data_IF_247080269334
#
_entry.id   IF_247080269334
#
_cell.length_a   1.000
_cell.length_b   1.000
_cell.length_c   1.000
_cell.angle_alpha   90.00
_cell.angle_beta   90.00
_cell.angle_gamma   90.00
#
_symmetry.space_group_name_H-M   'P 1'
#
loop_
_entity.id
_entity.type
_entity.pdbx_description
1 polymer ?
#
# COMPACT_ATOMS: atom_id res chain seq x y z
N UNK A 1 14.03 0.90 -16.91
CA UNK A 1 13.22 1.88 -15.90
C UNK A 1 11.94 1.00 -15.94
N UNK A 2 11.34 1.08 -14.95
CA UNK A 2 9.90 0.80 -15.28
C UNK A 2 8.86 1.83 -15.08
N UNK A 3 7.76 1.41 -15.59
CA UNK A 3 6.50 2.35 -16.57
C UNK A 3 5.86 2.80 -15.79
N UNK A 4 5.53 3.70 -15.27
CA UNK A 4 4.66 4.26 -14.26
C UNK A 4 3.10 4.69 -14.85
N UNK A 5 1.80 4.21 -14.75
CA UNK A 5 0.71 4.79 -14.81
C UNK A 5 0.01 5.71 -14.15
N UNK A 6 0.08 7.04 -14.61
CA UNK A 6 -0.40 8.31 -13.60
C UNK A 6 -2.38 8.06 -13.50
N UNK A 7 -2.58 8.38 -12.93
CA UNK A 7 -4.28 8.58 -12.83
C UNK A 7 -5.14 8.97 -14.30
N UNK A 8 -4.33 10.57 -14.70
CA UNK A 8 -4.99 10.92 -15.67
C UNK A 8 -5.10 10.07 -17.06
N UNK A 9 -3.90 9.03 -17.06
CA UNK A 9 -3.34 8.18 -18.24
C UNK A 9 -4.36 7.34 -18.21
N UNK A 10 -4.53 6.66 -16.90
CA UNK A 10 -5.06 5.26 -16.59
C UNK A 10 -6.20 4.92 -17.09
N UNK A 11 -6.99 4.05 -17.55
CA UNK A 11 -8.49 3.66 -18.04
C UNK A 11 -8.99 3.32 -16.91
N UNK A 12 -10.20 3.10 -17.13
CA UNK A 12 -10.97 3.45 -16.31
C UNK A 12 -11.55 2.38 -15.26
N UNK A 13 -11.02 1.35 -15.49
CA UNK A 13 -11.05 -0.05 -14.09
C UNK A 13 -9.53 -0.20 -13.55
N UNK A 14 -8.49 0.95 -14.00
CA UNK A 14 -7.25 1.40 -13.06
C UNK A 14 -7.86 2.64 -12.08
N UNK A 15 -8.63 3.79 -13.15
CA UNK A 15 -8.95 4.69 -12.17
C UNK A 15 -9.53 4.12 -10.96
N UNK A 16 -10.61 3.30 -11.28
CA UNK A 16 -11.44 2.67 -10.24
C UNK A 16 -10.87 2.11 -8.77
N UNK A 17 -9.25 1.75 -9.20
CA UNK A 17 -8.98 0.93 -8.16
C UNK A 17 -7.74 2.05 -7.40
N UNK A 18 -7.58 2.59 -8.60
CA UNK A 18 -6.88 3.90 -7.22
C UNK A 18 -7.35 4.83 -6.76
N UNK A 19 -9.13 5.03 -7.08
CA UNK A 19 -9.84 5.84 -6.53
C UNK A 19 -10.31 4.75 -4.55
N UNK A 20 -10.29 3.76 -4.89
CA UNK A 20 -10.13 2.79 -3.55
C UNK A 20 -9.19 3.47 -3.01
N UNK A 21 -7.94 2.35 -3.32
CA UNK A 21 -6.89 2.72 -2.85
C UNK A 21 -6.97 4.41 -1.76
N UNK A 22 -6.98 5.22 -3.02
CA UNK A 22 -6.70 6.54 -2.25
C UNK A 22 -7.72 6.81 -1.03
N UNK A 23 -9.19 6.59 -1.03
CA UNK A 23 -10.03 6.72 -0.21
C UNK A 23 -9.77 5.87 1.43
N UNK A 24 -9.19 4.51 0.71
CA UNK A 24 -9.13 3.41 1.89
C UNK A 24 -7.79 4.24 2.60
N UNK A 25 -6.83 4.93 2.18
CA UNK A 25 -5.69 5.74 2.83
C UNK A 25 -5.53 6.84 3.13
N UNK A 26 -6.90 7.66 2.82
CA UNK A 26 -6.49 8.78 3.13
C UNK A 26 -5.77 10.17 2.21
N UNK A 27 -5.27 9.67 0.96
CA UNK A 27 -4.29 10.17 0.32
C UNK A 27 -5.05 11.11 -0.81
N UNK A 28 -4.05 11.53 -1.70
CA UNK A 28 -4.24 12.50 -2.78
C UNK A 28 -4.41 11.55 -4.14
N UNK A 29 -3.53 10.79 -3.75
CA UNK A 29 -3.01 10.14 -5.16
C UNK A 29 -2.21 8.55 -4.55
N UNK A 30 -2.16 7.76 -5.08
CA UNK A 30 -1.21 6.29 -4.98
C UNK A 30 -0.37 6.37 -5.04
N UNK A 31 0.85 5.40 -4.16
CA UNK A 31 2.55 5.43 -4.46
C UNK A 31 2.79 5.11 -5.57
N UNK A 32 3.99 5.21 -6.46
CA UNK A 32 3.87 4.54 -7.04
C UNK A 32 4.31 3.42 -7.48
N UNK A 33 4.36 2.08 -6.57
CA UNK A 33 4.31 1.07 -6.65
C UNK A 33 2.51 0.86 -7.54
N UNK A 34 2.22 1.29 -6.91
CA UNK A 34 0.70 0.90 -7.54
C UNK A 34 0.69 1.63 -8.80
N UNK A 35 1.58 2.45 -9.73
CA UNK A 35 1.50 3.38 -10.69
C UNK A 35 2.20 2.11 -11.30
N UNK A 36 3.11 1.42 -10.88
CA UNK A 36 4.06 0.73 -11.79
C UNK A 36 3.37 -0.94 -11.72
N UNK A 37 2.61 -1.51 -11.03
CA UNK A 37 1.70 -2.55 -11.31
C UNK A 37 0.69 -2.21 -12.02
N UNK A 38 0.25 -1.13 -12.14
CA UNK A 38 -1.18 -0.83 -12.98
C UNK A 38 -0.70 -0.72 -14.54
N UNK A 39 0.30 -0.91 -15.13
CA UNK A 39 0.52 -1.77 -16.52
C UNK A 39 0.06 -2.86 -16.89
N UNK A 40 -0.31 -3.93 -15.39
CA UNK A 40 -1.20 -4.88 -15.99
C UNK A 40 -2.35 -5.07 -14.99
N UNK A 41 -3.04 -4.30 -15.19
CA UNK A 41 -4.73 -3.99 -14.54
C UNK A 41 -5.07 -5.31 -13.68
N UNK A 42 -5.06 -6.49 -14.03
CA UNK A 42 -5.80 -7.41 -14.02
C UNK A 42 -4.79 -8.27 -12.09
N UNK A 43 -3.67 -7.68 -12.22
CA UNK A 43 -2.48 -7.79 -11.20
C UNK A 43 -2.84 -6.31 -10.09
N UNK A 44 -2.89 -5.22 -10.98
CA UNK A 44 -3.03 -4.27 -9.75
C UNK A 44 -4.35 -4.21 -9.11
N UNK A 45 -5.41 -4.92 -9.52
CA UNK A 45 -6.74 -5.33 -8.98
C UNK A 45 -6.27 -6.42 -7.67
N UNK A 46 -5.91 -7.28 -8.33
CA UNK A 46 -5.74 -8.54 -7.52
C UNK A 46 -4.84 -8.09 -6.21
N UNK A 47 -3.68 -7.63 -6.43
CA UNK A 47 -2.84 -6.91 -5.17
C UNK A 47 -3.29 -6.38 -4.88
N UNK A 48 -4.45 -5.28 -4.55
CA UNK A 48 -4.71 -4.57 -3.86
C UNK A 48 -5.99 -5.16 -3.07
N UNK A 49 -7.01 -5.98 -3.86
CA UNK A 49 -7.96 -6.51 -3.09
C UNK A 49 -7.58 -7.71 -1.87
N UNK A 50 -6.40 -8.71 -2.19
CA UNK A 50 -5.28 -9.32 -1.51
C UNK A 50 -4.88 -8.44 0.08
N UNK A 51 -4.16 -7.11 -0.51
CA UNK A 51 -3.72 -6.34 0.74
C UNK A 51 -5.40 -5.99 1.67
N UNK A 52 -6.31 -6.04 1.23
CA UNK A 52 -7.44 -5.51 1.82
C UNK A 52 -7.65 -6.31 2.52
N UNK A 53 -7.84 -7.42 1.77
CA UNK A 53 -8.35 -8.57 2.80
C UNK A 53 -7.30 -8.69 3.94
N UNK A 54 -6.13 -8.73 3.89
CA UNK A 54 -4.91 -8.84 5.12
C UNK A 54 -5.24 -7.89 6.26
N UNK A 55 -5.41 -6.81 5.50
CA UNK A 55 -5.47 -5.09 5.99
C UNK A 55 -6.88 -5.30 7.23
N UNK A 56 -7.86 -5.99 6.45
CA UNK A 56 -9.51 -5.67 7.38
C UNK A 56 -9.21 -5.84 8.92
N UNK A 57 -10.22 -5.21 9.66
CA UNK A 57 -10.18 -5.71 10.95
C UNK A 57 -10.48 -7.12 11.24
N UNK A 58 -9.60 -7.69 12.03
CA UNK A 58 -9.92 -9.35 12.36
C UNK A 58 -9.27 -9.36 13.32
N UNK A 59 -8.53 -10.87 13.84
CA UNK A 59 -7.65 -11.20 14.71
C UNK A 59 -6.66 -10.35 15.15
N UNK A 60 -6.11 -9.44 14.27
CA UNK A 60 -5.04 -8.48 14.84
C UNK A 60 -4.97 -7.34 14.15
N UNK A 61 -4.91 -6.25 15.29
CA UNK A 61 -4.75 -4.72 15.14
C UNK A 61 -4.17 -4.39 13.71
N UNK A 62 -4.95 -3.59 13.65
CA UNK A 62 -4.43 -2.67 12.02
C UNK A 62 -3.10 -1.97 12.12
N UNK A 63 -2.66 -1.72 13.46
CA UNK A 63 -1.25 -1.54 13.64
C UNK A 63 -0.60 -2.32 13.90
N UNK A 64 -0.66 -3.45 14.26
CA UNK A 64 0.39 -4.95 14.46
C UNK A 64 0.14 -5.13 13.18
N UNK A 65 -0.58 -5.16 12.29
CA UNK A 65 -0.57 -6.03 10.95
C UNK A 65 0.50 -5.01 9.52
N UNK A 66 0.33 -3.59 10.08
CA UNK A 66 1.49 -2.60 9.27
C UNK A 66 2.41 -2.89 10.12
N UNK A 67 3.08 -3.13 11.38
CA UNK A 67 3.90 -3.19 12.23
C UNK A 67 4.81 -4.43 11.45
N UNK A 68 4.22 -5.79 11.27
CA UNK A 68 4.28 -7.18 10.32
C UNK A 68 4.89 -6.87 9.24
N UNK A 69 3.86 -5.86 8.65
CA UNK A 69 4.64 -5.96 6.95
C UNK A 69 5.32 -4.88 6.86
N UNK A 70 5.89 -4.13 7.67
CA UNK A 70 7.09 -3.69 7.68
C UNK A 70 8.44 -3.84 8.27
N UNK A 71 8.26 -5.16 9.34
CA UNK A 71 9.57 -6.23 9.69
C UNK A 71 9.59 -6.82 8.30
N UNK A 72 8.72 -7.53 8.02
CA UNK A 72 8.82 -8.54 6.59
C UNK A 72 9.41 -7.32 5.48
N UNK A 73 9.07 -6.73 5.19
CA UNK A 73 9.55 -5.86 4.22
C UNK A 73 11.25 -5.31 4.38
N UNK A 74 11.38 -4.58 5.71
CA UNK A 74 12.75 -4.38 5.95
C UNK A 74 13.77 -5.81 6.01
N UNK A 75 13.54 -7.02 6.00
CA UNK A 75 14.23 -8.02 5.94
C UNK A 75 14.00 -8.13 4.54
N UNK A 76 13.31 -8.09 3.59
CA UNK A 76 13.27 -8.41 2.40
C UNK A 76 14.12 -7.40 1.37
N UNK A 77 14.91 -6.24 2.35
CA UNK A 77 15.22 -5.28 2.15
C UNK A 77 14.83 -4.29 0.80
N UNK A 78 13.65 -4.34 1.37
CA UNK A 78 12.71 -3.49 0.50
C UNK A 78 12.58 -1.61 0.72
N UNK A 79 13.61 -1.11 0.75
CA UNK A 79 13.44 0.06 1.44
C UNK A 79 12.16 1.32 0.90
N UNK A 80 11.54 0.91 -0.26
CA UNK A 80 10.35 1.69 -0.40
C UNK A 80 9.13 1.18 0.34
N UNK A 81 9.11 -0.28 0.62
CA UNK A 81 7.69 -0.83 1.20
C UNK A 81 8.29 -0.28 2.83
N UNK A 82 9.02 -0.34 3.13
CA UNK A 82 9.77 0.37 4.76
C UNK A 82 9.14 1.61 5.24
N UNK A 83 9.33 2.74 4.11
CA UNK A 83 9.12 4.19 3.95
C UNK A 83 7.47 4.32 4.10
N UNK A 84 7.09 3.26 3.15
CA UNK A 84 5.45 3.63 2.56
C UNK A 84 4.82 2.92 4.11
N UNK A 85 5.47 1.88 4.66
CA UNK A 85 4.74 1.14 5.51
C UNK A 85 4.57 2.10 7.00
N UNK A 86 5.67 2.36 7.22
CA UNK A 86 6.11 3.29 8.69
C UNK A 86 5.40 4.10 8.61
N UNK A 87 4.94 5.10 7.75
CA UNK A 87 3.89 6.04 7.34
C UNK A 87 2.64 5.40 8.05
N UNK A 88 2.44 4.42 7.21
CA UNK A 88 0.97 3.79 7.72
C UNK A 88 0.68 3.65 8.91
N UNK A 89 1.84 2.79 9.55
CA UNK A 89 2.18 2.34 10.94
C UNK A 89 1.74 3.48 12.15
N UNK A 90 2.83 4.67 11.22
CA UNK A 90 2.81 5.95 12.28
C UNK A 90 1.36 6.87 12.29
N UNK A 91 0.70 6.22 11.40
CA UNK A 91 -0.67 7.15 11.33
C UNK A 91 -1.66 6.54 12.30
N UNK A 92 -1.43 5.05 12.29
CA UNK A 92 -2.02 4.06 13.09
C UNK A 92 -1.75 4.23 14.81
N UNK A 93 -0.73 5.17 14.91
CA UNK A 93 -0.35 5.02 16.40
C UNK A 93 0.77 4.28 16.59
N UNK A 94 1.72 4.06 15.52
CA UNK A 94 3.28 3.74 16.59
C UNK A 94 4.11 4.74 16.58
N UNK A 95 4.54 4.49 17.48
CA UNK A 95 5.63 5.12 18.27
C UNK A 95 7.25 5.15 17.80
N UNK A 96 8.28 5.97 17.98
CA UNK A 96 9.76 5.91 17.27
C UNK A 96 10.27 4.60 18.44
N UNK A 97 9.55 4.49 19.64
CA UNK A 97 10.30 3.36 20.48
C UNK A 97 9.32 1.57 19.49
N UNK A 98 8.50 1.82 19.15
CA UNK A 98 8.29 0.77 18.68
C UNK A 98 8.72 0.52 17.49
N UNK A 99 9.23 1.78 16.76
CA UNK A 99 9.72 1.26 15.69
C UNK A 99 11.28 0.78 15.62
N UNK A 100 11.54 1.52 16.44
CA UNK A 100 12.87 1.19 16.58
C UNK A 100 13.43 -0.50 16.80
#
# INVERSE_FOLDING_TARGET
MTRLVSYEEAPPEVRAVFDDIKAARGVDDVNNFWKAIAVHPPTLARTWDSLKQVMAPGALDPLVKEMLYLAASAAAGCTYCVASHTAAARAKGMTDAMQG
#
